data_IF_506600662817
#
_entry.id   IF_506600662817
#
_cell.length_a   1.000
_cell.length_b   1.000
_cell.length_c   1.000
_cell.angle_alpha   90.00
_cell.angle_beta   90.00
_cell.angle_gamma   90.00
#
_symmetry.space_group_name_H-M   'P 1'
#
loop_
_entity.id
_entity.type
_entity.pdbx_description
1 polymer ?
#
# COMPACT_ATOMS: atom_id res chain seq x y z
N UNK A 1 2.72 18.64 14.93
CA UNK A 1 2.90 17.45 14.10
C UNK A 1 3.64 17.86 12.70
N UNK A 2 3.88 17.14 12.36
CA UNK A 2 4.99 17.57 10.93
C UNK A 2 3.55 16.80 10.05
N UNK A 3 3.37 17.86 8.64
CA UNK A 3 2.37 17.84 7.74
C UNK A 3 2.57 16.94 6.51
N UNK A 4 4.15 16.80 6.99
CA UNK A 4 4.61 15.24 6.13
C UNK A 4 4.51 14.12 6.06
N UNK A 5 3.92 13.85 7.63
CA UNK A 5 3.29 12.31 8.15
C UNK A 5 1.66 12.08 7.63
N UNK A 6 1.34 13.36 8.10
CA UNK A 6 -0.17 13.13 7.22
C UNK A 6 -0.45 13.04 5.62
N UNK A 7 0.38 12.83 4.96
CA UNK A 7 0.52 13.65 3.51
C UNK A 7 0.79 12.11 3.15
N UNK A 8 1.97 11.29 4.09
CA UNK A 8 1.87 9.90 3.80
C UNK A 8 1.14 8.75 4.26
N UNK A 9 0.22 9.24 5.35
CA UNK A 9 -0.87 8.38 5.66
C UNK A 9 -2.00 8.47 4.34
N UNK A 10 -2.02 9.71 3.78
CA UNK A 10 -3.03 9.61 2.90
C UNK A 10 -2.86 8.94 1.37
N UNK A 11 -1.31 8.99 1.05
CA UNK A 11 -0.85 8.08 0.11
C UNK A 11 -0.67 6.69 0.49
N UNK A 12 -0.49 6.09 1.31
CA UNK A 12 -0.73 5.00 1.95
C UNK A 12 -2.24 4.64 2.27
N UNK A 13 -3.14 5.57 2.33
CA UNK A 13 -4.63 4.87 1.93
C UNK A 13 -5.52 4.52 0.67
N UNK A 14 -4.63 5.31 -0.24
CA UNK A 14 -4.91 5.26 -1.68
C UNK A 14 -5.29 3.89 -2.30
N UNK A 15 -4.46 2.68 -2.36
CA UNK A 15 -4.05 1.32 -2.37
C UNK A 15 -5.46 0.80 -1.30
N UNK A 16 -5.85 1.28 -0.57
CA UNK A 16 -6.95 0.26 0.46
C UNK A 16 -8.78 0.99 0.06
N UNK A 17 -8.77 2.12 -0.78
CA UNK A 17 -9.79 2.96 -1.19
C UNK A 17 -10.31 2.66 -2.35
N UNK A 18 -8.83 2.05 -3.59
CA UNK A 18 -9.01 1.10 -4.85
C UNK A 18 -9.17 0.33 -4.72
N UNK A 19 -9.11 -1.01 -3.52
CA UNK A 19 -9.63 -2.04 -3.15
C UNK A 19 -10.77 -2.46 -2.76
N UNK A 20 -11.68 -1.64 -1.64
CA UNK A 20 -12.99 -1.11 -1.45
C UNK A 20 -13.49 -0.89 -3.02
N UNK A 21 -13.16 0.21 -3.54
CA UNK A 21 -13.77 0.07 -5.15
C UNK A 21 -13.93 -0.52 -6.19
N UNK A 22 -13.01 -1.57 -6.36
CA UNK A 22 -13.21 -3.17 -6.68
C UNK A 22 -14.19 -4.26 -6.16
N UNK A 23 -14.05 -4.44 -4.68
CA UNK A 23 -14.86 -5.07 -3.77
C UNK A 23 -16.20 -5.04 -4.51
N UNK A 24 -16.47 -3.51 -3.94
CA UNK A 24 -17.98 -2.94 -4.65
C UNK A 24 -18.92 -3.13 -5.95
N UNK A 25 -17.50 -4.07 -6.07
CA UNK A 25 -18.02 -4.27 -8.09
C UNK A 25 -18.34 -3.08 -8.99
N UNK A 26 -17.67 -1.82 -8.30
CA UNK A 26 -18.12 -0.98 -9.37
C UNK A 26 -16.95 -0.95 -10.84
N UNK A 27 -16.95 -1.62 -11.80
CA UNK A 27 -16.10 -2.09 -12.98
C UNK A 27 -15.95 -0.71 -13.27
N UNK A 28 -14.72 -0.51 -12.71
CA UNK A 28 -14.13 0.80 -13.49
C UNK A 28 -13.83 0.04 -15.17
N UNK A 29 -14.10 0.89 -15.93
CA UNK A 29 -13.54 0.45 -17.24
C UNK A 29 -11.72 -0.03 -17.52
N UNK A 30 -11.61 -0.94 -18.10
CA UNK A 30 -10.74 -2.08 -18.63
C UNK A 30 -9.61 -1.11 -18.61
N UNK A 31 -9.46 0.34 -19.09
CA UNK A 31 -8.05 0.88 -18.77
C UNK A 31 -8.25 2.06 -17.84
N UNK A 32 -8.91 2.15 -16.97
CA UNK A 32 -8.96 2.69 -15.68
C UNK A 32 -8.44 1.88 -14.97
N UNK A 33 -8.85 0.43 -14.90
CA UNK A 33 -8.10 -0.23 -13.84
C UNK A 33 -6.79 -0.59 -13.96
N UNK A 34 -6.31 -0.67 -15.01
CA UNK A 34 -4.41 -0.51 -15.40
C UNK A 34 -4.07 0.54 -14.80
N UNK A 35 -5.14 2.03 -14.81
CA UNK A 35 -4.08 2.89 -14.89
C UNK A 35 -3.95 3.01 -13.04
N UNK A 36 -5.37 2.97 -12.29
CA UNK A 36 -5.40 2.79 -11.04
C UNK A 36 -4.36 1.84 -10.35
N UNK A 37 -4.11 0.97 -11.00
CA UNK A 37 -2.89 -0.25 -10.04
C UNK A 37 -1.84 -0.07 -10.62
N UNK A 38 -1.45 1.18 -11.56
CA UNK A 38 -0.16 1.37 -11.52
C UNK A 38 0.32 2.45 -10.27
N UNK A 39 -1.03 3.28 -10.09
CA UNK A 39 -0.76 4.38 -8.91
C UNK A 39 -0.96 3.27 -7.62
N UNK A 40 -1.47 2.66 -7.13
CA UNK A 40 -1.79 1.67 -6.06
C UNK A 40 0.08 0.68 -6.08
N UNK A 41 0.43 0.42 -7.33
CA UNK A 41 1.61 0.14 -7.02
C UNK A 41 2.86 1.08 -6.70
N UNK A 42 2.96 2.23 -7.74
CA UNK A 42 3.75 3.29 -6.65
C UNK A 42 3.38 4.21 -5.24
N UNK A 43 2.32 4.43 -5.02
CA UNK A 43 1.92 4.30 -3.67
C UNK A 43 2.05 3.60 -2.58
N UNK A 44 2.30 1.76 -3.07
CA UNK A 44 3.14 0.71 -1.62
C UNK A 44 4.34 1.18 -1.78
N UNK A 45 5.06 1.78 -2.84
CA UNK A 45 6.56 1.62 -2.72
C UNK A 45 6.77 2.85 -2.06
N UNK A 46 6.09 3.92 -2.23
CA UNK A 46 6.24 5.09 -1.03
C UNK A 46 6.12 4.98 0.18
N UNK A 47 4.88 4.21 0.49
CA UNK A 47 4.53 3.76 1.90
C UNK A 47 5.60 3.04 2.64
N UNK A 48 6.04 1.94 1.79
CA UNK A 48 7.63 1.33 2.42
C UNK A 48 8.51 2.01 1.88
N UNK A 49 8.85 2.67 1.21
CA UNK A 49 10.18 3.71 1.74
C UNK A 49 10.03 4.02 3.08
N UNK A 50 8.94 5.16 3.23
CA UNK A 50 8.93 5.87 4.17
C UNK A 50 9.39 5.13 5.33
N UNK A 51 8.13 3.70 5.58
CA UNK A 51 8.55 2.78 6.59
C UNK A 51 9.48 2.45 7.33
N UNK A 52 10.61 2.44 5.84
CA UNK A 52 11.74 1.97 6.33
C UNK A 52 12.58 2.72 6.94
N UNK A 53 12.04 4.27 6.64
CA UNK A 53 12.95 5.63 7.26
C UNK A 53 12.61 5.64 8.54
N UNK A 54 11.30 5.54 8.81
CA UNK A 54 10.77 5.58 10.18
C UNK A 54 11.27 4.76 11.27
N UNK A 55 11.65 3.43 10.47
CA UNK A 55 12.33 2.31 11.31
C UNK A 55 13.82 3.02 11.61
N UNK A 56 14.11 3.22 10.73
CA UNK A 56 15.85 3.72 11.07
C UNK A 56 15.73 4.88 11.87
N UNK A 57 14.68 5.82 12.10
CA UNK A 57 14.85 6.60 12.78
C UNK A 57 14.03 6.31 14.07
N UNK A 58 15.00 5.79 15.39
CA UNK A 58 14.38 5.39 16.69
C UNK A 58 14.03 6.26 17.36
N UNK A 59 13.92 7.65 16.37
CA UNK A 59 12.96 8.40 17.79
C UNK A 59 11.68 7.85 18.21
N UNK A 60 10.21 8.30 19.06
CA UNK A 60 9.29 8.05 19.61
C UNK A 60 8.38 8.02 18.61
N UNK A 61 7.52 7.40 17.72
CA UNK A 61 6.47 6.84 17.23
C UNK A 61 5.35 7.55 17.20
N UNK A 62 5.09 8.34 16.82
CA UNK A 62 3.45 8.94 16.98
C UNK A 62 2.36 7.71 16.28
N UNK A 63 1.20 8.05 16.84
CA UNK A 63 0.22 6.95 16.58
C UNK A 63 -0.45 6.81 15.12
N UNK A 64 0.43 8.08 14.14
CA UNK A 64 -0.21 8.26 12.81
C UNK A 64 1.28 7.13 11.84
N UNK A 65 1.93 7.56 12.41
CA UNK A 65 3.27 6.69 11.62
C UNK A 65 3.75 5.32 12.15
N UNK A 66 3.37 4.91 13.45
CA UNK A 66 2.93 3.73 13.50
C UNK A 66 1.51 2.79 12.55
N UNK A 67 0.06 3.48 12.41
CA UNK A 67 -0.27 3.63 11.18
C UNK A 67 0.35 2.77 9.65
N UNK A 68 1.11 3.78 9.59
CA UNK A 68 1.44 3.45 8.03
C UNK A 68 2.61 2.90 8.23
N UNK A 69 3.05 2.54 9.88
CA UNK A 69 4.37 1.00 9.64
C UNK A 69 3.54 -0.15 10.29
N UNK A 70 2.50 -0.44 10.50
CA UNK A 70 1.05 -1.43 10.29
C UNK A 70 0.67 -1.46 8.66
N UNK A 71 0.69 -0.24 8.26
CA UNK A 71 0.09 -0.58 6.81
C UNK A 71 1.13 -1.52 5.73
N UNK A 72 2.09 -0.49 5.88
CA UNK A 72 3.47 -0.96 5.54
C UNK A 72 3.32 -2.73 5.11
N UNK A 73 3.13 -3.33 6.89
CA UNK A 73 3.55 -4.35 7.01
C UNK A 73 2.34 -5.32 6.29
N UNK A 74 1.15 -4.88 6.69
CA UNK A 74 0.19 -5.32 5.54
C UNK A 74 0.25 -5.69 3.85
N UNK A 75 0.76 -4.43 3.49
CA UNK A 75 1.06 -4.77 1.97
C UNK A 75 2.17 -5.23 1.22
N UNK A 76 3.57 -5.56 2.24
CA UNK A 76 4.56 -6.36 2.19
C UNK A 76 4.05 -7.69 2.27
N UNK A 77 2.46 -8.35 3.48
CA UNK A 77 2.15 -9.51 3.10
C UNK A 77 1.71 -9.54 2.16
N UNK A 78 0.97 -8.92 1.66
CA UNK A 78 -0.31 -8.88 -0.08
C UNK A 78 0.25 -9.34 -0.74
N UNK A 79 1.48 -8.45 -1.17
CA UNK A 79 3.02 -8.46 -2.10
C UNK A 79 3.44 -10.46 -2.06
N UNK A 80 3.71 -10.52 -1.15
CA UNK A 80 4.22 -11.70 -0.73
C UNK A 80 3.23 -13.16 -0.90
N UNK A 81 1.45 -12.70 -0.73
CA UNK A 81 0.62 -14.24 -0.81
C UNK A 81 0.33 -13.39 -2.31
N UNK A 82 0.08 -12.50 -3.33
CA UNK A 82 0.26 -12.63 -4.65
C UNK A 82 1.48 -12.95 -5.77
N UNK A 83 2.49 -12.75 -5.02
CA UNK A 83 4.01 -13.29 -5.71
C UNK A 83 3.64 -15.28 -5.75
N UNK A 84 3.24 -15.67 -4.35
CA UNK A 84 3.29 -17.53 -3.79
C UNK A 84 1.90 -17.57 -5.00
N UNK A 85 1.23 -16.84 -5.19
CA UNK A 85 -0.17 -17.83 -5.91
C UNK A 85 -0.07 -17.37 -7.42
N UNK A 86 0.56 -16.67 -8.20
CA UNK A 86 1.71 -16.57 -9.39
C UNK A 86 2.56 -17.52 -9.38
N UNK A 87 3.57 -17.94 -8.26
CA UNK A 87 4.09 -19.17 -8.75
C UNK A 87 3.69 -20.34 -8.92
N UNK A 88 2.57 -20.89 -8.09
CA UNK A 88 2.15 -21.82 -7.85
C UNK A 88 1.26 -22.12 -8.94
N UNK A 89 0.82 -21.22 -9.94
CA UNK A 89 0.01 -21.51 -11.01
C UNK A 89 0.53 -21.46 -11.99
N UNK A 90 1.92 -20.51 -12.47
CA UNK A 90 2.80 -21.38 -13.08
C UNK A 90 3.20 -22.41 -13.09
N UNK A 91 3.01 -23.39 -11.96
CA UNK A 91 3.69 -24.56 -11.95
C UNK A 91 2.51 -25.89 -12.68
N UNK A 92 1.48 -25.46 -12.57
CA UNK A 92 0.28 -25.79 -12.39
C UNK A 92 -0.46 -25.89 -13.85
#
# INVERSE_FOLDING_TARGET
MKRKDYLFFVIALLPLISLLLQLMKISLIHNYQSFFSIVNIICILFTIAYSIILVINSKKKNNLQKTILILSIIYILTLIFISFGVIINMFN
#
